data_IF_212184585137
#
_entry.id   IF_212184585137
#
_cell.length_a   1.000
_cell.length_b   1.000
_cell.length_c   1.000
_cell.angle_alpha   90.00
_cell.angle_beta   90.00
_cell.angle_gamma   90.00
#
_symmetry.space_group_name_H-M   'P 1'
#
loop_
_entity.id
_entity.type
_entity.pdbx_description
1 polymer ?
#
# COMPACT_ATOMS: atom_id res chain seq x y z
N UNK A 1 -7.36 -11.82 17.09
CA UNK A 1 -7.95 -11.72 15.71
C UNK A 1 -8.02 -13.11 15.10
N UNK A 2 -9.29 -13.69 14.87
CA UNK A 2 -9.27 -15.10 14.25
C UNK A 2 -9.08 -15.16 12.43
N UNK A 3 -8.61 -16.49 12.35
CA UNK A 3 -7.88 -16.50 11.05
C UNK A 3 -8.81 -16.12 9.76
N UNK A 4 -10.25 -15.97 10.03
CA UNK A 4 -10.89 -15.31 8.78
C UNK A 4 -10.64 -13.37 8.83
N UNK A 5 -10.55 -13.30 9.74
CA UNK A 5 -10.46 -11.61 10.51
C UNK A 5 -8.69 -11.33 9.93
N UNK A 6 -7.67 -11.99 10.01
CA UNK A 6 -6.43 -12.14 9.41
C UNK A 6 -6.30 -12.29 8.02
N UNK A 7 -6.82 -13.01 6.99
CA UNK A 7 -7.06 -13.26 5.49
C UNK A 7 -8.09 -11.85 5.36
N UNK A 8 -8.77 -11.72 5.40
CA UNK A 8 -9.56 -10.36 5.27
C UNK A 8 -8.63 -9.18 5.08
N UNK A 9 -8.08 -9.31 6.18
CA UNK A 9 -6.56 -7.75 6.52
C UNK A 9 -6.04 -7.90 5.57
N UNK A 10 -5.32 -9.31 5.28
CA UNK A 10 -3.85 -9.11 3.92
C UNK A 10 -4.50 -9.09 2.95
N UNK A 11 -5.57 -9.19 2.61
CA UNK A 11 -6.37 -9.37 1.45
C UNK A 11 -6.71 -7.59 0.99
N UNK A 12 -7.26 -6.92 1.72
CA UNK A 12 -7.29 -5.22 1.87
C UNK A 12 -6.14 -4.79 1.38
N UNK A 13 -5.05 -4.93 2.57
CA UNK A 13 -3.28 -4.70 2.43
C UNK A 13 -3.00 -5.19 1.29
N UNK A 14 -3.20 -6.21 0.40
CA UNK A 14 -2.86 -6.33 -1.28
C UNK A 14 -3.47 -6.05 -1.97
N UNK A 15 -5.06 -5.44 -1.45
CA UNK A 15 -5.77 -4.67 -2.68
C UNK A 15 -5.14 -3.35 -2.55
N UNK A 16 -5.01 -2.61 -1.35
CA UNK A 16 -3.94 -1.41 -0.99
C UNK A 16 -3.16 -1.10 -1.78
N UNK A 17 -1.93 -2.03 -1.82
CA UNK A 17 -0.85 -2.20 -2.33
C UNK A 17 -1.15 -1.98 -4.26
N UNK A 18 -1.72 -3.41 -4.42
CA UNK A 18 -2.38 -3.41 -6.19
C UNK A 18 -2.83 -1.72 -6.37
N UNK A 19 -3.86 -1.19 -5.93
CA UNK A 19 -4.37 0.37 -6.17
C UNK A 19 -3.26 1.11 -6.28
N UNK A 20 -2.15 1.17 -5.37
CA UNK A 20 -1.31 2.39 -5.46
C UNK A 20 -0.27 1.55 -6.49
N UNK A 21 -0.13 0.46 -6.80
CA UNK A 21 1.03 -0.01 -7.92
C UNK A 21 0.41 1.09 -9.33
N UNK A 22 -0.75 0.63 -9.68
CA UNK A 22 -2.22 0.85 -10.41
C UNK A 22 -1.98 2.43 -10.50
N UNK A 23 -1.49 3.23 -9.47
CA UNK A 23 -2.05 5.00 -9.50
C UNK A 23 -0.76 4.90 -9.70
N UNK A 24 0.76 4.89 -9.07
CA UNK A 24 1.97 4.93 -10.04
C UNK A 24 2.09 4.81 -11.19
N UNK A 25 1.47 3.56 -12.01
CA UNK A 25 1.72 3.25 -13.34
C UNK A 25 0.72 4.50 -14.11
N UNK A 26 -0.72 4.58 -13.83
CA UNK A 26 -0.65 5.55 -14.28
C UNK A 26 -0.39 7.48 -14.39
N UNK A 27 0.17 6.98 -13.39
CA UNK A 27 1.03 8.85 -12.81
C UNK A 27 2.42 9.15 -13.88
N UNK A 28 3.26 7.66 -14.39
CA UNK A 28 3.87 7.62 -15.17
C UNK A 28 3.63 7.88 -16.12
N UNK A 29 2.36 7.44 -16.98
CA UNK A 29 2.14 7.49 -18.21
C UNK A 29 1.82 8.74 -18.54
N UNK A 30 0.55 9.71 -17.67
CA UNK A 30 -0.23 10.52 -17.77
C UNK A 30 0.64 11.87 -17.37
N UNK A 31 2.10 11.68 -16.49
CA UNK A 31 2.89 12.47 -16.27
C UNK A 31 3.19 14.16 -16.82
N UNK A 32 3.82 13.34 -18.20
CA UNK A 32 3.57 14.43 -19.47
C UNK A 32 2.73 15.08 -19.45
N UNK A 33 1.78 15.02 -19.09
CA UNK A 33 0.37 15.81 -19.74
C UNK A 33 -0.50 16.38 -17.99
N UNK A 34 0.47 16.43 -17.02
CA UNK A 34 -0.07 16.60 -15.70
C UNK A 34 0.24 18.31 -15.91
N UNK A 35 0.02 19.13 -15.42
CA UNK A 35 -0.27 20.81 -15.26
C UNK A 35 0.90 21.03 -13.67
N UNK A 36 2.00 21.91 -13.76
CA UNK A 36 3.01 21.57 -13.00
C UNK A 36 2.44 21.69 -11.16
N UNK A 37 1.32 22.38 -11.11
CA UNK A 37 0.49 22.52 -9.76
C UNK A 37 0.33 20.89 -9.27
N UNK A 38 -0.41 20.28 -10.72
CA UNK A 38 -0.96 18.97 -10.13
C UNK A 38 0.20 17.99 -9.69
N UNK A 39 1.29 18.17 -10.58
CA UNK A 39 2.54 17.34 -10.30
C UNK A 39 2.94 17.05 -8.67
N UNK A 40 3.07 18.51 -8.27
CA UNK A 40 3.49 19.06 -6.80
C UNK A 40 2.30 18.24 -5.79
N UNK A 41 1.50 18.52 -6.17
CA UNK A 41 -0.47 17.61 -5.33
C UNK A 41 0.49 16.20 -5.21
N UNK A 42 0.06 15.86 -6.25
CA UNK A 42 0.57 14.00 -6.56
C UNK A 42 1.47 13.50 -5.53
N UNK A 43 2.45 14.01 -5.73
CA UNK A 43 4.14 13.93 -5.27
C UNK A 43 3.77 14.03 -3.53
N UNK A 44 3.14 15.19 -2.97
CA UNK A 44 2.83 15.10 -1.74
C UNK A 44 1.88 13.76 -1.05
N UNK A 45 0.75 13.96 -1.78
CA UNK A 45 -0.16 12.83 -1.45
C UNK A 45 0.59 11.39 -1.66
N UNK A 46 1.35 10.68 -2.84
CA UNK A 46 2.36 9.81 -2.65
C UNK A 46 3.13 9.63 -1.59
N UNK A 47 3.57 10.52 -1.07
CA UNK A 47 4.81 10.52 0.01
C UNK A 47 3.75 10.33 1.40
N UNK A 48 2.85 10.82 1.60
CA UNK A 48 1.53 10.83 2.83
C UNK A 48 0.79 9.54 3.24
N UNK A 49 0.33 9.19 1.83
CA UNK A 49 0.02 7.83 1.32
C UNK A 49 0.18 6.70 1.07
N UNK A 50 1.87 6.99 0.53
CA UNK A 50 2.52 5.99 -0.15
C UNK A 50 2.53 4.55 1.34
N UNK A 51 2.66 3.31 0.41
CA UNK A 51 2.91 2.16 1.82
C UNK A 51 4.12 2.07 2.11
N UNK A 52 3.92 2.53 3.59
CA UNK A 52 5.22 1.93 4.32
C UNK A 52 6.06 0.52 3.87
N UNK A 53 7.34 1.01 4.35
CA UNK A 53 7.83 -0.59 4.06
C UNK A 53 7.61 -1.65 5.17
N UNK A 54 6.90 -1.58 6.46
CA UNK A 54 6.77 -2.11 7.14
C UNK A 54 5.31 -2.40 6.80
N UNK A 55 4.28 -1.59 6.12
CA UNK A 55 3.27 -2.55 5.55
C UNK A 55 3.65 -3.38 4.87
N UNK A 56 4.37 -3.32 3.75
CA UNK A 56 4.94 -4.57 2.53
C UNK A 56 5.31 -5.68 3.72
N UNK A 57 6.23 -5.61 4.52
CA UNK A 57 7.06 -6.42 5.36
C UNK A 57 5.26 -7.24 6.14
N UNK A 58 4.64 -6.51 6.63
CA UNK A 58 3.46 -6.99 6.98
C UNK A 58 2.45 -8.02 5.90
N UNK A 59 2.33 -7.81 4.94
CA UNK A 59 2.13 -8.28 3.97
C UNK A 59 2.56 -9.76 3.82
N UNK A 60 3.96 -10.29 3.74
CA UNK A 60 4.50 -11.44 3.92
C UNK A 60 4.78 -12.10 5.00
N UNK A 61 4.19 -11.57 6.39
CA UNK A 61 4.23 -12.30 7.54
C UNK A 61 3.20 -13.67 7.43
N UNK A 62 3.93 -14.33 8.17
CA UNK A 62 2.82 -16.17 8.17
C UNK A 62 1.95 -15.81 9.43
N UNK A 63 0.79 -16.09 9.39
CA UNK A 63 -0.32 -16.20 10.27
C UNK A 63 0.42 -17.29 11.67
N UNK A 64 1.00 -17.68 11.25
CA UNK A 64 1.89 -18.04 13.05
C UNK A 64 2.77 -17.80 13.27
N UNK A 65 3.81 -16.82 12.64
CA UNK A 65 4.53 -15.84 13.34
C UNK A 65 3.51 -14.65 13.42
N UNK A 66 2.73 -14.53 13.33
CA UNK A 66 1.55 -13.14 13.73
C UNK A 66 1.03 -13.89 15.37
N UNK A 67 0.49 -14.91 14.86
CA UNK A 67 0.07 -15.34 16.59
C UNK A 67 1.34 -15.46 17.58
N UNK A 68 2.42 -15.44 17.39
CA UNK A 68 3.60 -16.03 18.42
C UNK A 68 4.56 -14.55 18.61
N UNK A 69 4.34 -13.45 17.76
CA UNK A 69 5.04 -12.22 17.73
C UNK A 69 4.14 -11.20 17.87
N UNK A 70 2.46 -11.48 17.40
CA UNK A 70 2.11 -10.12 17.31
C UNK A 70 3.02 -9.47 16.10
N UNK A 71 1.94 -8.01 15.95
CA UNK A 71 2.36 -6.65 14.58
C UNK A 71 3.02 -6.12 15.70
N UNK A 72 4.27 -5.85 15.44
CA UNK A 72 5.35 -4.92 15.50
C UNK A 72 4.99 -3.62 15.06
#
# INVERSE_FOLDING_TARGET
MSRSEYLRFRLRLLALIVVWAITCIALVIFWGRLPVLLKGLVVVLEYVFGPDLDLIENLFVSYEKYLKNGLW
#
